data_IF_174146211714
#
_entry.id   IF_174146211714
#
_cell.length_a   1.000
_cell.length_b   1.000
_cell.length_c   1.000
_cell.angle_alpha   90.00
_cell.angle_beta   90.00
_cell.angle_gamma   90.00
#
_symmetry.space_group_name_H-M   'P 1'
#
loop_
_entity.id
_entity.type
_entity.pdbx_description
1 polymer ?
#
# COMPACT_ATOMS: atom_id res chain seq x y z
N UNK A 1 -0.69 -39.35 -32.27
CA UNK A 1 -0.27 -38.47 -31.00
C UNK A 1 -0.67 -37.53 -31.38
N UNK A 2 -0.95 -36.90 -30.70
CA UNK A 2 -0.31 -35.56 -29.71
C UNK A 2 -1.66 -34.82 -28.83
N UNK A 3 -1.93 -35.63 -27.24
CA UNK A 3 -2.84 -35.31 -26.39
C UNK A 3 -1.95 -35.28 -25.24
N UNK A 4 -0.87 -34.43 -24.94
CA UNK A 4 0.35 -34.52 -23.74
C UNK A 4 0.48 -33.06 -23.67
N UNK A 5 0.14 -32.40 -23.52
CA UNK A 5 0.49 -30.92 -23.82
C UNK A 5 -0.28 -30.12 -22.65
N UNK A 6 -1.32 -31.12 -21.57
CA UNK A 6 -2.29 -30.23 -21.27
C UNK A 6 -1.76 -29.76 -19.37
N UNK A 7 -0.77 -30.54 -18.92
CA UNK A 7 -0.18 -30.39 -17.84
C UNK A 7 1.36 -30.13 -17.36
N UNK A 8 1.48 -29.20 -18.19
CA UNK A 8 3.04 -28.93 -17.75
C UNK A 8 3.31 -28.19 -16.78
N UNK A 9 3.78 -28.43 -15.67
CA UNK A 9 4.12 -27.75 -14.43
C UNK A 9 5.23 -26.84 -15.07
N UNK A 10 4.87 -25.58 -13.99
CA UNK A 10 6.14 -24.48 -14.41
C UNK A 10 6.50 -24.23 -12.81
N UNK A 11 7.38 -23.81 -13.03
CA UNK A 11 8.02 -23.62 -10.95
C UNK A 11 7.41 -21.93 -11.22
N UNK A 12 7.23 -21.09 -10.31
CA UNK A 12 6.98 -19.82 -9.76
C UNK A 12 8.30 -19.25 -10.15
N UNK A 13 7.91 -17.56 -10.79
CA UNK A 13 9.13 -16.56 -10.78
C UNK A 13 9.69 -16.41 -9.95
N UNK A 14 8.98 -16.27 -8.64
CA UNK A 14 9.92 -16.17 -7.33
C UNK A 14 10.39 -17.51 -7.03
N UNK A 15 10.78 -18.54 -7.59
CA UNK A 15 11.55 -19.87 -7.50
C UNK A 15 12.75 -19.54 -6.60
N UNK A 16 13.59 -18.71 -7.33
CA UNK A 16 14.87 -17.99 -7.31
C UNK A 16 14.84 -17.24 -5.40
N UNK A 17 13.67 -16.55 -5.30
CA UNK A 17 13.43 -15.92 -3.77
C UNK A 17 12.94 -16.96 -2.87
N UNK A 18 12.61 -18.27 -3.17
CA UNK A 18 12.53 -19.66 -2.47
C UNK A 18 11.12 -19.87 -2.50
N UNK A 19 10.17 -19.58 -3.44
CA UNK A 19 9.01 -20.60 -3.57
C UNK A 19 9.29 -21.83 -4.39
N UNK A 20 8.97 -22.81 -4.00
CA UNK A 20 9.31 -24.29 -4.54
C UNK A 20 7.98 -24.42 -5.12
N UNK A 21 6.75 -23.53 -5.32
CA UNK A 21 5.37 -24.40 -5.61
C UNK A 21 5.45 -24.11 -7.17
N UNK A 22 5.37 -25.18 -7.99
CA UNK A 22 4.91 -25.59 -9.61
C UNK A 22 3.74 -25.34 -10.19
N UNK A 23 3.35 -25.17 -10.62
CA UNK A 23 1.80 -24.43 -11.01
C UNK A 23 1.44 -24.96 -12.85
N UNK A 24 0.41 -25.20 -13.70
CA UNK A 24 0.03 -24.86 -14.27
C UNK A 24 -0.04 -23.41 -15.12
N UNK A 25 0.17 -23.59 -16.29
CA UNK A 25 0.08 -22.00 -17.07
C UNK A 25 -0.55 -21.11 -16.58
N UNK A 26 -2.39 -21.84 -16.37
CA UNK A 26 -3.32 -21.42 -16.25
C UNK A 26 -3.55 -20.18 -14.25
N UNK A 27 -2.59 -21.16 -13.42
CA UNK A 27 -2.59 -20.82 -12.29
C UNK A 27 -1.69 -20.34 -11.62
N UNK A 28 -0.42 -19.91 -12.67
CA UNK A 28 0.88 -19.40 -12.24
C UNK A 28 0.44 -17.70 -12.03
N UNK A 29 -0.28 -17.13 -12.88
CA UNK A 29 -0.49 -15.95 -13.08
C UNK A 29 -1.36 -15.55 -11.22
N UNK A 30 -2.27 -15.75 -10.78
CA UNK A 30 -3.09 -15.99 -9.78
C UNK A 30 -1.96 -16.01 -8.77
N UNK A 31 -1.14 -17.26 -8.84
CA UNK A 31 -0.35 -17.66 -7.56
C UNK A 31 1.00 -16.22 -7.72
N UNK A 32 1.43 -16.13 -8.51
CA UNK A 32 2.58 -15.58 -8.91
C UNK A 32 1.89 -13.86 -8.20
N UNK A 33 1.22 -13.75 -8.30
CA UNK A 33 0.50 -12.14 -7.47
C UNK A 33 0.02 -12.51 -6.14
N UNK A 34 -0.36 -13.25 -5.78
CA UNK A 34 -0.54 -13.63 -4.30
C UNK A 34 0.79 -14.18 -3.26
N UNK A 35 1.64 -14.29 -3.98
CA UNK A 35 3.07 -15.08 -4.03
C UNK A 35 3.76 -14.76 -2.06
N UNK A 36 3.75 -15.25 -1.61
CA UNK A 36 4.56 -14.56 -0.16
C UNK A 36 6.05 -14.11 -0.27
N UNK A 37 6.70 -14.96 -1.43
CA UNK A 37 8.28 -14.66 -1.77
C UNK A 37 8.10 -13.80 -2.99
N UNK A 38 7.13 -13.28 -3.25
CA UNK A 38 6.94 -11.74 -4.40
C UNK A 38 7.96 -10.94 -3.68
N UNK A 39 8.85 -9.93 -4.03
CA UNK A 39 9.22 -8.85 -3.96
C UNK A 39 8.49 -7.28 -3.58
N UNK A 40 8.93 -7.34 -2.53
CA UNK A 40 7.98 -5.87 -1.76
C UNK A 40 7.95 -4.70 -3.15
N UNK A 41 7.49 -4.15 -3.55
CA UNK A 41 7.33 -2.74 -4.28
C UNK A 41 8.04 -1.42 -3.40
N UNK A 42 8.16 -0.71 -3.93
CA UNK A 42 8.16 0.56 -2.75
C UNK A 42 7.12 1.33 -3.34
N UNK A 43 6.51 1.41 -1.28
CA UNK A 43 5.43 1.63 -1.06
C UNK A 43 4.87 3.18 -1.04
N UNK A 44 5.79 3.94 -1.95
CA UNK A 44 5.37 5.28 -2.09
C UNK A 44 4.38 5.56 -3.10
N UNK A 45 2.88 6.88 -2.83
CA UNK A 45 2.66 7.00 -4.06
C UNK A 45 3.08 7.97 -5.14
N UNK A 46 3.35 7.59 -6.26
CA UNK A 46 4.17 8.46 -7.26
C UNK A 46 4.83 6.74 -8.34
N UNK A 47 5.00 7.02 -9.50
CA UNK A 47 5.60 6.07 -10.40
C UNK A 47 7.46 6.43 -10.57
N UNK A 48 7.71 7.35 -9.35
CA UNK A 48 9.01 7.59 -9.85
C UNK A 48 10.04 6.51 -9.13
N UNK A 49 9.75 5.78 -8.05
CA UNK A 49 9.97 5.00 -7.54
C UNK A 49 10.20 3.56 -8.19
N UNK A 50 11.13 2.87 -8.73
CA UNK A 50 11.06 1.28 -9.31
C UNK A 50 11.82 0.47 -8.34
N UNK A 51 11.74 0.60 -7.15
CA UNK A 51 12.60 -0.27 -6.28
C UNK A 51 11.67 -1.41 -6.25
N UNK A 52 12.60 -2.46 -6.26
CA UNK A 52 11.80 -3.82 -5.21
C UNK A 52 12.72 -4.84 -4.53
N UNK A 53 12.15 -5.35 -3.46
CA UNK A 53 13.66 -6.36 -2.22
C UNK A 53 12.56 -6.92 -1.21
N UNK A 54 12.98 -7.16 -0.48
CA UNK A 54 12.45 -7.94 1.13
C UNK A 54 11.95 -6.77 1.64
N UNK A 55 11.31 -7.01 2.46
CA UNK A 55 10.32 -6.69 3.80
C UNK A 55 11.25 -5.70 4.48
N UNK A 56 12.28 -6.45 5.11
CA UNK A 56 13.60 -5.80 6.12
C UNK A 56 13.85 -4.91 5.14
N UNK A 57 13.81 -4.62 4.28
CA UNK A 57 15.09 -3.47 2.86
C UNK A 57 14.01 -2.29 2.70
N UNK A 58 12.82 -2.46 3.11
CA UNK A 58 11.64 -1.40 2.28
C UNK A 58 11.54 -0.41 3.13
N UNK A 59 12.05 -0.26 5.15
CA UNK A 59 12.73 1.22 5.73
C UNK A 59 13.59 1.30 5.60
N UNK A 60 14.41 0.69 5.33
CA UNK A 60 16.12 1.65 5.02
C UNK A 60 16.16 2.40 3.01
N UNK A 61 15.04 1.62 2.50
CA UNK A 61 14.78 2.32 1.44
C UNK A 61 14.25 3.38 1.44
N UNK A 62 13.21 3.67 2.07
CA UNK A 62 12.24 4.43 2.30
C UNK A 62 13.17 5.78 3.25
N UNK A 63 13.59 5.08 4.23
CA UNK A 63 14.64 6.76 4.59
C UNK A 63 15.69 7.23 3.87
N UNK A 64 16.23 5.99 2.58
CA UNK A 64 17.70 6.69 1.88
C UNK A 64 17.27 7.37 0.94
N UNK A 65 16.21 7.20 0.29
CA UNK A 65 15.88 7.15 -1.27
C UNK A 65 14.30 8.04 -1.24
N UNK A 66 13.68 8.65 0.07
CA UNK A 66 12.61 9.10 -0.05
C UNK A 66 12.86 9.74 1.54
N UNK A 67 13.82 10.96 1.72
CA UNK A 67 13.93 11.54 2.85
C UNK A 67 12.97 12.82 3.14
N UNK A 68 11.97 12.82 2.13
CA UNK A 68 11.03 14.19 2.46
C UNK A 68 10.16 13.21 2.95
N UNK A 69 9.70 12.12 3.71
CA UNK A 69 8.75 11.06 4.48
C UNK A 69 9.29 11.59 6.23
N UNK A 70 8.35 12.26 6.65
CA UNK A 70 8.41 12.60 7.94
C UNK A 70 8.20 11.23 8.57
N UNK A 71 8.84 10.83 9.74
CA UNK A 71 8.67 9.81 10.40
C UNK A 71 8.47 10.38 11.59
N UNK A 72 7.11 9.82 12.36
CA UNK A 72 6.36 10.37 13.36
C UNK A 72 6.68 8.95 14.39
N UNK A 73 7.13 8.75 15.52
CA UNK A 73 6.65 7.90 16.86
C UNK A 73 5.66 8.21 18.03
N UNK A 74 4.73 7.32 18.11
CA UNK A 74 3.70 7.37 18.67
C UNK A 74 2.21 6.49 18.22
N UNK A 75 1.62 6.20 18.73
CA UNK A 75 -0.08 5.50 18.29
C UNK A 75 -1.00 6.64 18.01
N UNK A 76 -0.68 7.82 18.77
CA UNK A 76 -1.57 9.02 18.31
C UNK A 76 -0.81 10.39 17.76
N UNK A 77 -1.09 10.80 16.72
CA UNK A 77 -0.34 11.48 15.58
C UNK A 77 -1.12 12.26 15.13
N UNK A 78 -0.64 13.33 14.52
CA UNK A 78 -1.63 14.76 14.06
C UNK A 78 -0.32 14.71 12.56
N UNK A 79 -1.54 14.48 11.59
CA UNK A 79 -1.13 14.28 10.18
C UNK A 79 -1.89 15.67 9.63
N UNK A 80 -0.53 16.67 9.33
CA UNK A 80 -0.97 18.21 8.89
C UNK A 80 -0.49 18.14 7.23
N UNK A 81 -1.81 17.94 6.67
CA UNK A 81 -1.43 17.95 4.79
C UNK A 81 -1.76 19.57 4.79
N UNK A 82 -0.45 20.09 4.42
CA UNK A 82 -0.32 21.64 4.06
C UNK A 82 -0.75 21.99 2.48
N UNK A 83 -1.03 23.38 2.06
CA UNK A 83 -1.51 23.99 0.83
C UNK A 83 -2.48 22.48 -0.11
N UNK A 84 -3.21 22.41 0.70
CA UNK A 84 -4.83 21.16 0.05
C UNK A 84 -5.09 21.82 -0.82
N UNK A 85 -5.31 23.18 -1.33
CA UNK A 85 -5.85 24.13 -2.11
C UNK A 85 -5.12 24.04 -3.30
N UNK A 86 -3.52 23.53 -3.68
CA UNK A 86 -3.32 23.63 -4.77
C UNK A 86 -3.83 22.99 -5.91
N UNK A 87 -3.90 23.24 -7.08
CA UNK A 87 -4.22 22.87 -8.09
C UNK A 87 -3.79 21.65 -8.76
N UNK A 88 -4.57 20.55 -9.03
CA UNK A 88 -4.07 18.98 -9.37
C UNK A 88 -4.44 17.96 -8.74
N UNK A 89 -3.65 17.14 -9.37
CA UNK A 89 -3.19 15.77 -7.76
C UNK A 89 -2.41 15.84 -7.35
N UNK A 90 -2.18 15.81 -6.10
CA UNK A 90 -1.06 16.10 -4.91
C UNK A 90 -1.13 15.19 -3.82
N UNK A 91 -0.27 14.39 -3.47
CA UNK A 91 -0.15 13.14 -2.26
C UNK A 91 0.61 13.85 -1.38
N UNK A 92 -0.09 13.60 -0.32
CA UNK A 92 1.01 13.84 0.78
C UNK A 92 1.21 12.72 1.51
N UNK A 93 2.48 11.99 1.95
CA UNK A 93 3.08 10.66 2.62
C UNK A 93 3.29 11.20 4.40
N UNK A 94 2.99 10.21 4.66
CA UNK A 94 4.00 10.52 6.50
C UNK A 94 4.20 9.09 6.78
N UNK A 95 4.96 8.84 7.62
CA UNK A 95 4.95 7.81 8.64
C UNK A 95 4.93 7.81 9.73
N UNK A 96 4.23 6.47 10.51
CA UNK A 96 4.25 6.56 11.68
C UNK A 96 4.39 5.03 12.58
N UNK A 97 5.58 5.08 13.37
CA UNK A 97 5.90 4.17 14.10
C UNK A 97 5.26 4.15 15.51
N UNK A 98 5.19 2.71 15.67
CA UNK A 98 4.21 2.01 17.14
C UNK A 98 4.26 0.91 16.88
N UNK A 99 4.23 0.23 18.38
CA UNK A 99 4.04 -0.91 18.60
C UNK A 99 5.12 -2.13 17.53
N UNK A 100 6.37 -1.59 17.63
CA UNK A 100 6.98 -1.93 16.73
C UNK A 100 7.05 -2.35 15.33
N UNK A 101 6.20 -1.51 14.78
CA UNK A 101 5.93 -1.77 13.13
C UNK A 101 5.66 -0.24 12.81
N UNK A 102 5.64 -0.09 11.39
CA UNK A 102 5.84 0.79 10.76
C UNK A 102 4.30 1.07 10.16
N UNK A 103 4.03 2.26 10.14
CA UNK A 103 2.54 2.59 9.29
C UNK A 103 3.15 3.89 8.16
N UNK A 104 2.49 3.42 7.07
CA UNK A 104 2.66 4.85 5.99
C UNK A 104 0.71 5.26 5.77
N UNK A 105 1.02 6.43 5.90
CA UNK A 105 -0.44 7.46 6.13
C UNK A 105 -0.27 7.78 4.28
N UNK A 106 -1.64 7.88 3.61
CA UNK A 106 -1.41 8.28 2.33
C UNK A 106 -2.37 9.06 2.57
N UNK A 107 -2.27 9.96 1.82
CA UNK A 107 -3.34 11.18 1.31
C UNK A 107 -3.62 11.68 0.34
N UNK A 108 -3.96 11.21 -0.47
CA UNK A 108 -4.06 11.69 -2.65
C UNK A 108 -5.39 12.17 -2.67
N UNK A 109 -5.06 13.70 -3.23
CA UNK A 109 -5.85 14.44 -3.83
C UNK A 109 -6.44 14.29 -5.39
N UNK A 110 -7.27 13.77 -5.59
CA UNK A 110 -7.64 13.50 -7.01
C UNK A 110 -8.86 14.26 -7.56
N UNK A 111 -8.35 15.09 -8.81
CA UNK A 111 -9.43 15.75 -9.40
C UNK A 111 -9.84 14.82 -10.57
N UNK A 112 -11.35 15.19 -10.44
CA UNK A 112 -12.22 14.34 -11.60
C UNK A 112 -12.61 15.42 -12.27
N UNK A 113 -13.07 15.02 -14.03
CA UNK A 113 -13.81 15.40 -14.67
C UNK A 113 -14.82 16.62 -13.69
N UNK A 114 -14.97 17.39 -14.74
CA UNK A 114 -15.93 19.05 -13.99
C UNK A 114 -14.58 19.35 -12.25
N UNK A 115 -13.81 19.18 -11.95
CA UNK A 115 -13.73 20.45 -10.82
C UNK A 115 -13.64 19.74 -9.70
N UNK A 116 -14.32 18.97 -9.72
CA UNK A 116 -14.67 18.17 -8.66
C UNK A 116 -13.11 17.64 -8.18
N UNK A 117 -12.78 17.87 -6.84
CA UNK A 117 -12.06 17.28 -5.85
C UNK A 117 -12.27 16.52 -5.07
N UNK A 118 -11.49 14.65 -4.89
CA UNK A 118 -11.66 13.99 -3.69
C UNK A 118 -10.46 13.91 -3.02
N UNK A 119 -10.43 13.57 -1.60
CA UNK A 119 -9.36 13.12 -1.14
C UNK A 119 -9.90 11.56 -0.34
N UNK A 120 -8.51 10.47 -0.73
CA UNK A 120 -8.49 9.92 -0.45
C UNK A 120 -7.46 9.17 0.77
N UNK A 121 -8.12 8.89 1.74
CA UNK A 121 -6.70 9.05 2.91
C UNK A 121 -6.69 7.38 3.59
N UNK A 122 -5.39 6.52 3.09
CA UNK A 122 -5.38 5.78 3.65
C UNK A 122 -4.04 5.29 4.46
N UNK A 123 -3.83 4.15 5.61
CA UNK A 123 -3.01 3.52 6.60
C UNK A 123 -2.59 2.07 5.83
N UNK A 124 -1.23 2.36 5.65
CA UNK A 124 -0.85 1.07 5.06
C UNK A 124 0.51 0.47 5.83
N UNK A 125 0.50 -1.06 6.80
CA UNK A 125 1.25 -1.27 7.20
C UNK A 125 2.47 -1.44 6.11
N UNK A 126 4.05 -1.41 6.64
CA UNK A 126 4.98 -2.35 6.43
C UNK A 126 5.25 -3.44 6.78
N UNK A 127 4.43 -4.72 6.73
CA UNK A 127 4.42 -5.94 7.18
C UNK A 127 3.19 -6.96 6.21
N UNK A 128 3.68 -8.07 6.56
CA UNK A 128 2.47 -8.70 6.11
C UNK A 128 0.91 -8.71 6.16
N UNK A 129 0.25 -9.20 5.68
CA UNK A 129 -1.37 -9.55 5.83
C UNK A 129 -1.96 -9.75 6.98
N UNK A 130 -1.12 -10.99 7.38
CA UNK A 130 -1.40 -11.54 9.17
C UNK A 130 -1.11 -10.25 10.38
N UNK A 131 0.28 -9.68 10.06
CA UNK A 131 0.39 -8.53 11.38
C UNK A 131 -0.46 -7.48 10.71
N UNK A 132 -1.30 -7.11 9.58
CA UNK A 132 -2.04 -6.18 9.50
C UNK A 132 -3.31 -6.26 10.02
N UNK A 133 -3.70 -7.43 10.47
CA UNK A 133 -5.23 -7.79 10.32
C UNK A 133 -5.10 -7.79 12.37
N UNK A 134 -3.91 -7.52 12.86
CA UNK A 134 -4.14 -7.27 14.49
C UNK A 134 -4.34 -5.75 14.45
N UNK A 135 -4.52 -5.26 13.48
CA UNK A 135 -3.85 -3.67 13.77
C UNK A 135 -5.27 -2.80 13.21
N UNK A 136 -5.86 -1.91 14.13
CA UNK A 136 -7.06 -1.08 13.69
C UNK A 136 -6.36 0.49 13.35
N UNK A 137 -7.05 1.15 12.18
CA UNK A 137 -6.16 2.71 12.66
C UNK A 137 -7.89 3.37 12.79
N UNK A 138 -7.54 4.62 13.00
CA UNK A 138 -8.68 5.84 13.27
C UNK A 138 -8.23 7.03 12.60
N UNK A 139 -8.69 7.67 11.47
CA UNK A 139 -8.46 8.58 10.90
C UNK A 139 -9.75 9.98 11.44
N UNK A 140 -9.20 10.96 11.91
CA UNK A 140 -10.04 11.64 12.26
C UNK A 140 -10.31 13.18 12.12
N UNK A 141 -11.31 13.86 10.97
CA UNK A 141 -10.91 14.95 10.42
C UNK A 141 -12.02 15.95 11.61
N UNK A 142 -11.35 16.60 11.71
CA UNK A 142 -11.82 18.12 12.68
C UNK A 142 -12.36 19.49 12.54
N UNK A 143 -13.72 19.49 11.87
CA UNK A 143 -13.85 21.42 11.80
C UNK A 143 -14.57 21.89 13.05
N UNK A 144 -15.31 22.97 12.42
CA UNK A 144 -15.99 23.85 13.24
C UNK A 144 -17.11 23.49 13.60
N UNK A 145 -17.26 22.68 14.33
CA UNK A 145 -19.06 21.79 15.22
C UNK A 145 -18.93 20.74 14.20
N UNK A 146 -17.83 20.09 13.74
CA UNK A 146 -17.91 18.90 12.44
C UNK A 146 -17.31 17.69 13.20
N UNK A 147 -17.22 16.76 12.92
CA UNK A 147 -16.72 15.81 13.10
C UNK A 147 -16.58 14.56 12.44
N UNK A 148 -15.52 13.92 11.50
CA UNK A 148 -15.38 13.18 10.54
C UNK A 148 -14.59 11.85 10.86
N UNK A 149 -15.12 10.91 11.31
CA UNK A 149 -13.85 9.71 12.01
C UNK A 149 -14.19 8.57 10.87
N UNK A 150 -13.25 7.96 10.66
CA UNK A 150 -13.15 6.71 9.67
C UNK A 150 -12.09 5.43 10.39
N UNK A 151 -12.68 4.12 10.56
CA UNK A 151 -11.73 3.54 11.13
C UNK A 151 -11.94 1.84 10.45
N UNK A 152 -10.97 1.16 10.08
CA UNK A 152 -10.60 0.05 9.25
C UNK A 152 -9.48 -0.04 9.47
N UNK A 153 -8.41 -1.73 8.85
CA UNK A 153 -7.95 -2.25 9.47
C UNK A 153 -6.59 -1.64 8.29
N UNK A 154 -5.27 -1.60 8.71
CA UNK A 154 -4.45 -1.44 7.95
C UNK A 154 -4.19 -2.37 6.45
N UNK A 155 -3.68 -1.45 5.40
CA UNK A 155 -3.49 -2.79 4.58
C UNK A 155 -1.92 -2.90 4.38
N UNK A 156 -1.67 -4.44 3.77
CA UNK A 156 -0.28 -4.95 3.98
C UNK A 156 0.13 -3.83 2.88
N UNK A 157 1.29 -3.59 2.88
CA UNK A 157 2.07 -2.97 1.34
C UNK A 157 2.49 -3.83 0.43
N UNK A 158 1.82 -5.57 0.96
CA UNK A 158 2.48 -6.67 -0.05
C UNK A 158 1.07 -6.46 -0.95
N UNK A 159 -0.42 -5.84 -1.04
CA UNK A 159 -1.34 -5.79 -1.66
C UNK A 159 -1.36 -4.41 -2.44
N UNK A 160 -0.33 -4.17 -2.13
CA UNK A 160 0.02 -2.43 -3.57
C UNK A 160 -1.10 -1.69 -2.81
N UNK A 161 -0.67 -0.12 -2.83
CA UNK A 161 -1.65 0.95 -3.24
C UNK A 161 -2.30 0.93 -3.98
N UNK A 162 -2.51 0.67 -5.30
CA UNK A 162 -2.93 0.99 -6.65
C UNK A 162 -4.38 -0.11 -6.37
N UNK A 163 -4.62 -1.42 -5.60
CA UNK A 163 -5.47 -2.33 -5.35
C UNK A 163 -6.09 -2.06 -3.86
N UNK A 164 -5.49 -1.18 -3.27
CA UNK A 164 -6.24 -0.56 -2.23
C UNK A 164 -7.03 0.52 -2.35
N UNK A 165 -6.65 1.95 -3.43
CA UNK A 165 -7.30 2.63 -3.80
C UNK A 165 -8.40 2.71 -4.97
N UNK A 166 -8.33 1.40 -5.38
CA UNK A 166 -9.34 0.88 -6.72
C UNK A 166 -10.75 0.18 -5.65
N UNK A 167 -10.17 -0.48 -4.93
CA UNK A 167 -11.44 -1.36 -3.74
C UNK A 167 -11.80 -0.26 -2.88
N UNK A 168 -11.46 0.75 -2.14
CA UNK A 168 -12.06 2.00 -1.36
C UNK A 168 -12.80 2.95 -2.55
N UNK A 169 -13.41 2.87 -3.58
CA UNK A 169 -14.24 3.34 -3.80
C UNK A 169 -15.59 4.03 -2.60
N UNK A 170 -15.24 4.49 -1.79
CA UNK A 170 -15.94 5.24 -0.71
C UNK A 170 -17.16 6.02 -1.25
N UNK A 171 -18.24 5.59 -1.19
CA UNK A 171 -19.49 6.65 -1.11
C UNK A 171 -18.72 8.18 -1.25
N UNK A 172 -18.98 8.96 -2.07
CA UNK A 172 -18.88 10.32 -2.51
C UNK A 172 -19.05 10.74 -1.16
N UNK A 173 -18.37 12.03 -1.18
CA UNK A 173 -18.33 13.48 -0.22
C UNK A 173 -18.57 14.06 -1.68
#
# INVERSE_FOLDING_TARGET
>A
MEKVAGNVMFPCKYSTSGCTVSLVHTEKADHEDACEFRPYSCPCPGASCKWQGSLEQVMPHLVMSHKSITTLQGEDIVFLATDINLPGAVDWVMMQSCFGHHFMLVLEKQEKYDGHQQFFAIVQLIGSRKQAENFAYRLELNGHKRRLTWEAMPRSIHEGVSSAIFKFRLPCI
#
